data_IF_439788776799
#
_entry.id   IF_439788776799
#
_cell.length_a   1.000
_cell.length_b   1.000
_cell.length_c   1.000
_cell.angle_alpha   90.00
_cell.angle_beta   90.00
_cell.angle_gamma   90.00
#
_symmetry.space_group_name_H-M   'P 1'
#
loop_
_entity.id
_entity.type
_entity.pdbx_description
1 polymer ?
#
# COMPACT_ATOMS: atom_id res chain seq x y z
N UNK A 1 -23.21 3.26 -26.21
CA UNK A 1 -24.64 2.72 -25.40
C UNK A 1 -23.50 1.61 -24.46
N UNK A 2 -23.53 2.64 -23.31
CA UNK A 2 -23.05 1.85 -22.30
C UNK A 2 -24.31 1.43 -21.75
N UNK A 3 -24.26 -0.18 -21.57
CA UNK A 3 -24.50 -1.22 -20.73
C UNK A 3 -24.85 -0.37 -19.30
N UNK A 4 -25.85 -0.14 -18.74
CA UNK A 4 -26.61 0.45 -17.23
C UNK A 4 -26.33 -0.17 -16.56
N UNK A 5 -24.82 -0.18 -15.59
CA UNK A 5 -24.49 -0.63 -14.32
C UNK A 5 -25.27 -1.15 -13.35
N UNK A 6 -25.24 -2.47 -13.47
CA UNK A 6 -26.68 -3.08 -12.21
C UNK A 6 -26.13 -2.45 -11.23
N UNK A 7 -27.23 -1.62 -10.89
CA UNK A 7 -27.52 -1.15 -9.40
C UNK A 7 -27.74 -2.45 -8.56
N UNK A 8 -26.68 -2.46 -7.85
CA UNK A 8 -26.06 -3.06 -7.04
C UNK A 8 -26.77 -2.75 -5.36
N UNK A 9 -27.75 -2.51 -4.90
CA UNK A 9 -28.40 -2.35 -3.54
C UNK A 9 -27.17 -3.03 -2.18
N UNK A 10 -27.52 -2.37 -1.21
CA UNK A 10 -26.34 -2.63 -0.08
C UNK A 10 -27.58 -3.85 0.98
N UNK A 11 -27.40 -5.28 0.99
CA UNK A 11 -28.60 -6.24 1.13
C UNK A 11 -27.68 -7.14 2.58
N UNK A 12 -26.85 -6.97 2.74
CA UNK A 12 -25.62 -7.59 3.65
C UNK A 12 -24.71 -8.36 3.41
N UNK A 13 -24.44 -8.23 1.78
CA UNK A 13 -23.34 -9.18 1.38
C UNK A 13 -22.46 -8.98 1.65
N UNK A 14 -21.47 -9.95 1.35
CA UNK A 14 -20.50 -10.07 1.39
C UNK A 14 -19.41 -9.77 0.00
N UNK A 15 -18.37 -8.86 0.02
CA UNK A 15 -17.75 -9.00 -1.20
C UNK A 15 -16.42 -8.62 -1.10
N UNK A 16 -15.64 -9.69 -1.97
CA UNK A 16 -14.28 -9.39 -1.61
C UNK A 16 -13.39 -8.62 -3.41
N UNK A 17 -12.45 -7.35 -2.93
CA UNK A 17 -12.37 -6.93 -3.71
C UNK A 17 -10.57 -7.09 -4.06
N UNK A 18 -10.27 -7.57 -4.82
CA UNK A 18 -8.62 -7.85 -5.34
C UNK A 18 -7.98 -7.09 -6.40
N UNK A 19 -6.92 -5.75 -5.97
CA UNK A 19 -6.14 -5.35 -6.90
C UNK A 19 -4.81 -5.83 -7.01
N UNK A 20 -4.74 -5.60 -7.86
CA UNK A 20 -3.02 -6.18 -8.61
C UNK A 20 -2.55 -5.43 -9.58
N UNK A 21 -1.37 -4.87 -9.22
CA UNK A 21 -0.33 -4.27 -10.14
C UNK A 21 -0.28 -4.91 -11.06
N UNK A 22 -0.17 -4.71 -12.37
CA UNK A 22 0.03 -4.81 -14.04
C UNK A 22 1.62 -4.82 -14.23
N UNK A 23 1.68 -4.94 -15.42
CA UNK A 23 3.28 -4.89 -15.63
C UNK A 23 4.13 -5.45 -14.59
N UNK A 24 4.29 -5.91 -13.88
CA UNK A 24 5.21 -6.46 -13.12
C UNK A 24 5.23 -5.20 -11.71
N UNK A 25 4.46 -4.23 -11.91
CA UNK A 25 4.85 -3.27 -10.76
C UNK A 25 4.51 -3.67 -9.85
N UNK A 26 5.11 -3.04 -8.73
CA UNK A 26 5.01 -2.96 -7.03
C UNK A 26 5.34 -1.99 -6.31
N UNK A 27 4.56 -2.15 -5.31
CA UNK A 27 5.05 -1.17 -4.29
C UNK A 27 6.15 -1.44 -3.50
N UNK A 28 7.16 -0.87 -3.04
CA UNK A 28 8.50 -1.21 -2.29
C UNK A 28 8.04 -0.88 -0.77
N UNK A 29 7.77 -1.20 0.44
CA UNK A 29 8.02 -0.72 1.73
C UNK A 29 9.23 -0.51 2.19
N UNK A 30 9.39 -0.22 3.26
CA UNK A 30 11.51 0.27 3.66
C UNK A 30 11.43 0.20 4.97
N UNK A 31 11.90 -0.37 5.72
CA UNK A 31 12.37 -0.55 7.11
C UNK A 31 11.95 1.06 7.92
N UNK A 32 12.41 2.31 6.96
CA UNK A 32 11.68 3.86 7.24
C UNK A 32 10.46 3.78 7.22
N UNK A 33 10.06 3.50 6.44
CA UNK A 33 8.13 3.54 6.36
C UNK A 33 7.29 2.27 7.55
N UNK A 34 8.28 1.82 8.35
CA UNK A 34 7.56 0.93 9.16
C UNK A 34 6.59 1.82 9.98
N UNK A 35 5.21 1.10 10.26
CA UNK A 35 3.95 2.01 10.82
C UNK A 35 3.60 3.04 10.31
N UNK A 36 4.15 3.39 9.32
CA UNK A 36 3.52 4.86 8.58
C UNK A 36 2.83 4.29 7.13
N UNK A 37 3.22 3.33 6.91
CA UNK A 37 2.11 2.67 5.33
C UNK A 37 0.98 2.74 5.52
N UNK A 38 0.16 3.41 4.36
CA UNK A 38 -1.86 3.29 4.65
C UNK A 38 -1.80 3.42 3.20
N UNK A 39 -3.06 2.23 3.10
CA UNK A 39 -4.38 2.64 1.82
C UNK A 39 -5.47 3.19 2.28
N UNK A 40 -5.38 3.65 1.44
CA UNK A 40 -7.26 4.37 1.33
C UNK A 40 -7.67 4.06 -0.04
N UNK A 41 -9.05 3.02 0.03
CA UNK A 41 -9.36 2.27 -0.77
C UNK A 41 -11.24 3.39 -0.75
N UNK A 42 -10.96 4.18 -2.05
CA UNK A 42 -12.17 4.42 -1.75
C UNK A 42 -13.56 4.03 -2.81
N UNK A 43 -14.71 4.08 -2.49
CA UNK A 43 -15.57 3.08 -2.75
C UNK A 43 -16.89 5.01 -3.45
N UNK A 44 -17.40 4.79 -4.40
CA UNK A 44 -18.51 5.50 -4.67
C UNK A 44 -19.56 4.89 -4.57
N UNK A 45 -20.46 5.42 -3.35
CA UNK A 45 -22.00 4.80 -3.83
C UNK A 45 -23.18 6.09 -4.21
N UNK A 46 -24.04 5.79 -4.30
CA UNK A 46 -25.31 6.71 -4.56
C UNK A 46 -25.47 7.91 -3.12
N UNK A 47 -26.04 8.74 -3.72
CA UNK A 47 -26.13 9.89 -2.78
C UNK A 47 -27.27 9.60 -2.09
N UNK A 48 -27.21 9.14 -0.93
CA UNK A 48 -28.12 8.51 0.29
C UNK A 48 -28.29 9.57 1.14
N UNK A 49 -29.18 10.11 2.38
CA UNK A 49 -28.76 10.68 3.01
C UNK A 49 -27.44 9.99 4.13
N UNK A 50 -26.80 10.74 4.54
CA UNK A 50 -25.88 10.37 5.33
C UNK A 50 -25.94 9.68 6.79
N UNK A 51 -26.87 8.71 6.83
CA UNK A 51 -26.53 8.06 8.34
C UNK A 51 -25.20 7.29 8.13
N UNK A 52 -24.62 7.11 9.57
CA UNK A 52 -23.52 6.32 9.52
C UNK A 52 -23.35 4.72 8.90
N UNK A 53 -22.80 4.55 7.68
CA UNK A 53 -22.45 3.16 7.35
C UNK A 53 -21.47 2.69 8.06
N UNK A 54 -21.94 1.61 8.54
CA UNK A 54 -21.56 0.35 9.04
C UNK A 54 -20.87 -0.69 8.30
N UNK A 55 -19.72 -0.36 7.57
CA UNK A 55 -19.20 -1.58 6.78
C UNK A 55 -18.18 -2.05 7.99
N UNK A 56 -18.18 -3.51 7.64
CA UNK A 56 -17.15 -4.37 8.24
C UNK A 56 -16.46 -4.79 7.21
N UNK A 57 -15.32 -5.53 8.11
CA UNK A 57 -14.48 -6.13 6.79
C UNK A 57 -13.17 -5.87 7.61
N UNK A 58 -12.43 -6.93 6.61
CA UNK A 58 -10.81 -7.02 6.79
C UNK A 58 -9.98 -6.82 5.76
N UNK A 59 -8.73 -6.41 5.57
CA UNK A 59 -8.01 -6.86 4.06
C UNK A 59 -6.78 -7.00 5.10
N UNK A 60 -6.00 -7.65 3.79
CA UNK A 60 -4.58 -7.74 3.93
C UNK A 60 -3.85 -7.13 2.24
N UNK A 61 -2.22 -7.07 2.56
CA UNK A 61 -1.64 -7.09 1.53
C UNK A 61 -1.03 -8.31 0.94
N UNK A 62 -0.71 -8.47 -0.84
CA UNK A 62 0.02 -9.72 -1.00
C UNK A 62 0.77 -9.62 -2.04
N UNK A 63 2.39 -10.84 -1.83
CA UNK A 63 3.10 -10.84 -2.47
C UNK A 63 3.15 -11.51 -3.73
N UNK A 64 4.15 -11.50 -4.83
CA UNK A 64 4.21 -11.62 -6.13
C UNK A 64 3.26 -12.94 -6.41
N UNK A 65 3.15 -13.90 -5.21
CA UNK A 65 2.23 -15.34 -5.12
C UNK A 65 1.36 -15.20 -4.82
N UNK A 66 0.86 -13.91 -4.66
CA UNK A 66 -0.47 -13.72 -3.89
C UNK A 66 -0.94 -14.27 -2.06
N UNK A 67 0.06 -14.97 -2.06
CA UNK A 67 0.41 -14.75 -0.40
C UNK A 67 0.55 -13.57 1.02
N UNK A 68 -0.22 -13.57 1.84
CA UNK A 68 -0.86 -12.33 2.55
C UNK A 68 0.55 -11.86 2.97
N UNK A 69 0.84 -10.60 3.69
CA UNK A 69 1.92 -10.36 3.59
C UNK A 69 1.43 -9.25 5.23
N UNK A 70 1.84 -10.21 6.40
CA UNK A 70 1.13 -9.51 7.91
C UNK A 70 -0.18 -10.22 8.17
N UNK A 71 -0.77 -9.38 9.36
CA UNK A 71 -2.25 -10.25 9.56
C UNK A 71 -3.22 -9.28 8.80
N UNK A 72 -3.68 -9.82 8.58
CA UNK A 72 -5.16 -9.40 8.09
C UNK A 72 -5.54 -8.09 9.28
N UNK A 73 -6.14 -6.97 8.76
CA UNK A 73 -6.38 -5.66 9.65
C UNK A 73 -7.92 -5.17 9.28
N UNK A 74 -8.37 -4.96 10.07
CA UNK A 74 -10.11 -4.62 10.29
C UNK A 74 -10.12 -3.06 9.36
N UNK A 75 -10.59 -2.95 8.57
CA UNK A 75 -10.90 -1.67 7.61
C UNK A 75 -12.12 -1.21 8.32
N UNK A 76 -11.64 0.45 8.14
CA UNK A 76 -12.32 1.85 8.47
C UNK A 76 -12.75 2.37 7.63
N UNK A 77 -14.15 2.07 8.05
CA UNK A 77 -14.91 2.84 6.80
C UNK A 77 -15.26 4.41 7.31
N UNK A 78 -14.46 5.38 6.51
CA UNK A 78 -15.22 6.67 6.89
C UNK A 78 -15.83 7.38 5.41
N UNK A 79 -17.41 8.34 5.80
CA UNK A 79 -18.03 8.72 4.89
C UNK A 79 -17.34 10.10 4.44
N UNK A 80 -16.97 9.48 3.36
CA UNK A 80 -17.10 11.17 2.67
C UNK A 80 -17.29 12.11 1.71
N UNK A 81 -17.22 12.98 1.33
CA UNK A 81 -17.92 14.20 0.76
C UNK A 81 -17.33 14.48 -0.03
N UNK A 82 -17.08 13.79 -1.41
CA UNK A 82 -16.63 15.04 -2.81
C UNK A 82 -17.37 16.57 -3.24
N UNK A 83 -16.60 17.16 -3.29
CA UNK A 83 -17.03 18.14 -3.85
C UNK A 83 -17.94 17.80 -4.93
N UNK A 84 -19.24 18.26 -5.60
CA UNK A 84 -20.26 17.65 -6.48
C UNK A 84 -21.14 16.20 -6.07
N UNK A 85 -21.80 16.75 -4.61
CA UNK A 85 -22.74 15.52 -4.38
C UNK A 85 -22.43 14.50 -4.45
N UNK A 86 -21.12 13.76 -4.33
CA UNK A 86 -20.62 12.50 -3.88
C UNK A 86 -20.32 12.06 -2.93
N UNK A 87 -20.95 10.82 -2.56
CA UNK A 87 -21.02 10.25 -0.83
C UNK A 87 -20.13 9.01 -1.45
N UNK A 88 -18.87 8.81 -0.48
CA UNK A 88 -18.48 7.51 -0.98
C UNK A 88 -17.80 6.98 0.54
N UNK A 89 -16.91 6.10 0.51
CA UNK A 89 -16.25 5.55 2.36
C UNK A 89 -15.03 5.33 1.24
N UNK A 90 -13.87 5.66 2.31
CA UNK A 90 -12.22 5.60 2.45
C UNK A 90 -12.14 4.46 3.26
N UNK A 91 -11.67 3.22 3.12
CA UNK A 91 -11.24 2.15 3.27
C UNK A 91 -9.77 2.16 3.86
N UNK A 92 -9.53 2.21 5.00
CA UNK A 92 -7.92 2.81 5.30
C UNK A 92 -7.54 1.04 6.00
N UNK A 93 -6.48 0.50 4.95
CA UNK A 93 -5.59 -0.67 5.53
C UNK A 93 -4.48 0.23 6.04
N UNK A 94 -4.18 -0.62 7.26
CA UNK A 94 -2.49 -0.36 8.34
C UNK A 94 -2.33 -2.08 8.03
N UNK A 95 -1.85 -2.55 7.37
CA UNK A 95 -1.56 -4.03 7.16
C UNK A 95 -0.22 -4.35 7.74
N UNK A 96 0.93 -3.98 7.93
CA UNK A 96 2.19 -4.19 8.00
C UNK A 96 2.75 -3.67 9.61
N UNK A 97 3.17 -4.47 10.43
CA UNK A 97 4.11 -3.97 11.18
C UNK A 97 5.61 -4.10 11.51
N UNK A 98 6.69 -3.80 11.65
CA UNK A 98 7.81 -3.31 11.31
C UNK A 98 8.45 -4.98 10.87
N UNK A 99 8.22 -6.16 11.68
CA UNK A 99 9.08 -7.55 11.59
C UNK A 99 8.86 -8.00 9.79
N UNK A 100 7.98 -7.45 9.16
CA UNK A 100 7.68 -7.69 7.27
C UNK A 100 8.49 -6.47 6.95
N UNK A 101 9.42 -6.14 6.73
CA UNK A 101 9.66 -5.03 6.17
C UNK A 101 11.44 -5.35 5.94
N UNK A 102 12.03 -5.23 4.44
CA UNK A 102 11.27 -4.80 3.54
C UNK A 102 10.59 -5.78 2.86
N UNK A 103 9.59 -5.50 1.69
CA UNK A 103 8.49 -5.95 1.56
C UNK A 103 7.80 -5.62 -0.12
N UNK A 104 7.79 -6.16 -0.99
CA UNK A 104 7.31 -5.70 -2.21
C UNK A 104 5.63 -6.21 -2.51
N UNK A 105 5.06 -5.20 -2.83
CA UNK A 105 3.16 -5.73 -2.39
C UNK A 105 2.95 -5.51 -3.85
N UNK A 106 2.53 -6.79 -4.29
CA UNK A 106 2.13 -6.63 -5.67
C UNK A 106 0.63 -7.15 -5.55
N UNK A 107 -0.36 -7.12 -4.42
CA UNK A 107 -1.72 -6.60 -4.31
C UNK A 107 -1.93 -6.17 -3.12
N UNK A 108 -3.65 -5.89 -3.26
CA UNK A 108 -4.40 -5.65 -2.07
C UNK A 108 -5.52 -6.40 -2.22
N UNK A 109 -6.06 -7.06 -0.86
CA UNK A 109 -6.95 -7.73 -1.00
C UNK A 109 -8.19 -7.12 0.38
N UNK A 110 -9.33 -6.98 0.10
CA UNK A 110 -10.42 -6.00 0.91
C UNK A 110 -11.52 -7.47 0.98
N UNK A 111 -11.84 -7.79 1.75
CA UNK A 111 -12.96 -8.53 2.07
C UNK A 111 -13.83 -7.52 2.94
N UNK A 112 -15.35 -6.98 2.43
CA UNK A 112 -15.95 -6.10 2.78
C UNK A 112 -17.44 -6.86 3.34
N UNK A 113 -17.71 -6.82 4.66
CA UNK A 113 -19.31 -7.04 4.60
C UNK A 113 -20.12 -5.52 5.00
N UNK A 114 -21.27 -5.72 3.22
CA UNK A 114 -21.40 -4.69 3.27
C UNK A 114 -23.32 -4.03 4.27
N UNK A 115 -23.26 -2.56 4.74
CA UNK A 115 -24.81 -2.85 5.42
C UNK A 115 -25.67 -3.43 4.96
N UNK A 116 -26.78 -3.90 5.86
CA UNK A 116 -28.19 -4.13 5.11
C UNK A 116 -28.93 -3.06 5.26
N UNK A 117 -28.72 -2.00 3.78
CA UNK A 117 -29.22 -0.52 3.69
C UNK A 117 -29.37 -0.34 2.27
N UNK A 118 -30.46 -0.67 1.93
CA UNK A 118 -31.11 -0.88 0.16
C UNK A 118 -31.14 0.64 -0.07
N UNK A 119 -31.32 1.74 0.55
CA UNK A 119 -31.32 3.12 -0.08
C UNK A 119 -29.63 2.95 0.24
N UNK A 120 -29.15 2.66 0.03
CA UNK A 120 -27.41 2.50 -0.59
C UNK A 120 -27.30 1.64 -1.44
N UNK A 121 -26.61 1.90 -2.74
CA UNK A 121 -26.22 0.76 -3.73
C UNK A 121 -24.83 1.58 -4.96
N UNK A 122 -24.17 0.91 -5.06
CA UNK A 122 -23.21 1.53 -6.05
C UNK A 122 -23.67 2.20 -7.28
N UNK A 123 -23.40 3.36 -7.69
CA UNK A 123 -24.11 3.72 -8.64
C UNK A 123 -23.24 4.09 -9.97
N UNK A 124 -23.94 4.43 -11.14
CA UNK A 124 -23.70 4.40 -12.36
C UNK A 124 -22.11 5.46 -12.49
N UNK A 125 -21.50 5.87 -11.50
CA UNK A 125 -20.43 6.86 -11.30
C UNK A 125 -18.99 6.33 -11.89
N UNK A 126 -17.68 6.81 -12.40
CA UNK A 126 -16.43 6.50 -12.35
C UNK A 126 -16.46 5.71 -11.40
N UNK A 127 -15.19 4.77 -11.80
CA UNK A 127 -14.78 3.58 -10.59
C UNK A 127 -14.14 4.16 -9.52
N UNK A 128 -14.77 3.59 -8.49
CA UNK A 128 -13.38 3.84 -7.59
C UNK A 128 -12.18 3.93 -6.98
N UNK A 129 -10.86 3.95 -6.43
CA UNK A 129 -9.84 4.72 -6.67
C UNK A 129 -8.46 3.94 -5.28
N UNK A 130 -7.76 3.58 -5.51
CA UNK A 130 -7.14 3.63 -4.82
C UNK A 130 -5.83 4.35 -4.30
N UNK A 131 -5.90 5.07 -3.50
CA UNK A 131 -4.79 6.45 -3.11
C UNK A 131 -3.86 6.28 -1.96
N UNK A 132 -3.00 6.31 -2.31
CA UNK A 132 -1.87 6.08 -1.28
C UNK A 132 -1.50 7.41 -0.81
N UNK A 133 -1.62 7.52 0.84
CA UNK A 133 -1.37 8.80 1.71
C UNK A 133 -0.19 8.50 1.70
N UNK A 134 0.61 10.08 1.95
CA UNK A 134 2.07 10.86 2.33
C UNK A 134 3.09 9.38 2.60
N UNK A 135 4.45 9.22 2.09
CA UNK A 135 5.36 9.54 2.44
C UNK A 135 6.52 7.91 1.69
N UNK A 136 7.82 8.16 1.56
CA UNK A 136 8.95 7.61 0.91
C UNK A 136 8.55 6.18 0.87
N UNK A 137 7.63 6.01 -0.41
CA UNK A 137 7.74 4.48 -1.22
C UNK A 137 8.03 4.59 -2.31
N UNK A 138 8.53 3.56 -3.44
CA UNK A 138 8.70 3.32 -4.42
C UNK A 138 7.92 2.25 -5.29
N UNK A 139 7.02 3.26 -6.46
CA UNK A 139 6.36 2.40 -6.80
C UNK A 139 6.74 2.03 -8.73
N UNK A 140 7.28 0.85 -8.72
CA UNK A 140 7.64 0.29 -10.17
C UNK A 140 8.63 -0.65 -9.86
N UNK A 141 9.36 -1.05 -11.28
CA UNK A 141 10.88 -1.87 -11.37
C UNK A 141 11.75 -1.37 -11.13
N UNK A 142 12.85 -1.80 -10.60
CA UNK A 142 14.11 -0.92 -9.97
C UNK A 142 13.83 0.30 -9.05
N UNK A 143 13.00 0.19 -7.78
CA UNK A 143 13.49 0.54 -6.81
C UNK A 143 14.23 -0.13 -5.76
N UNK A 144 15.44 0.81 -5.55
CA UNK A 144 16.32 0.64 -4.98
C UNK A 144 15.99 0.39 -3.47
N UNK A 145 17.03 -0.88 -3.23
CA UNK A 145 16.40 -2.32 -2.14
C UNK A 145 16.43 -0.78 -0.39
N UNK A 146 16.65 -0.08 -0.24
CA UNK A 146 17.52 0.93 0.60
C UNK A 146 16.97 2.25 0.83
N UNK A 147 16.41 3.18 0.97
CA UNK A 147 15.88 4.40 1.65
C UNK A 147 17.39 4.56 2.60
N UNK A 148 18.62 4.21 2.30
CA UNK A 148 19.64 5.04 2.65
C UNK A 148 20.69 6.09 1.86
N UNK A 149 21.24 7.29 2.18
CA UNK A 149 21.69 7.50 1.08
C UNK A 149 23.27 7.02 1.39
N UNK A 150 23.78 6.48 -0.04
CA UNK A 150 25.08 5.65 -0.77
C UNK A 150 26.29 6.63 0.32
N UNK A 151 25.81 7.82 0.54
CA UNK A 151 27.07 8.60 0.84
C UNK A 151 27.81 9.12 2.01
N UNK A 152 28.54 7.60 2.39
CA UNK A 152 29.27 7.62 3.69
C UNK A 152 29.58 7.03 4.23
N UNK A 153 30.04 5.85 3.87
CA UNK A 153 30.03 4.67 4.60
C UNK A 153 31.24 3.52 3.59
N UNK A 154 30.70 3.85 2.47
CA UNK A 154 31.52 2.66 1.63
C UNK A 154 32.55 3.19 1.28
N UNK A 155 32.85 4.38 0.36
CA UNK A 155 33.99 5.23 0.35
C UNK A 155 35.10 5.53 1.51
N UNK A 156 34.59 5.48 2.52
CA UNK A 156 35.02 5.62 3.80
C UNK A 156 35.81 3.91 4.26
N UNK A 157 35.30 3.16 3.92
CA UNK A 157 35.94 1.99 4.15
C UNK A 157 36.77 1.17 3.11
N UNK A 158 36.08 1.52 1.57
CA UNK A 158 37.11 1.39 1.06
C UNK A 158 38.50 2.31 0.82
N UNK A 159 38.48 3.96 1.50
CA UNK A 159 39.62 4.60 1.93
C UNK A 159 40.60 3.65 2.61
N UNK A 160 39.56 3.56 4.03
CA UNK A 160 40.35 2.85 5.23
C UNK A 160 41.23 1.41 4.60
N UNK A 161 40.57 0.66 3.66
CA UNK A 161 41.05 -0.36 3.38
C UNK A 161 42.35 -0.51 2.27
N UNK A 162 41.86 0.33 1.48
CA UNK A 162 43.35 0.89 0.31
C UNK A 162 44.55 1.51 1.16
N UNK A 163 44.01 2.53 1.94
CA UNK A 163 45.34 2.86 2.95
C UNK A 163 46.40 2.24 3.69
N UNK A 164 44.94 1.18 4.49
CA UNK A 164 46.22 0.30 5.55
C UNK A 164 47.14 -0.93 4.39
N UNK A 165 46.36 -1.00 3.22
CA UNK A 165 46.90 -1.30 2.11
C UNK A 165 48.21 -1.13 1.44
N UNK A 166 48.37 0.21 1.23
CA UNK A 166 49.57 1.02 0.80
C UNK A 166 50.34 0.38 2.07
N UNK A 167 50.18 1.32 3.54
CA UNK A 167 50.80 0.96 4.61
C UNK A 167 51.23 0.18 4.97
N UNK A 168 50.75 -1.73 4.83
CA UNK A 168 51.49 -2.64 5.01
C UNK A 168 52.61 -2.94 3.90
N UNK A 169 52.54 -2.32 2.29
CA UNK A 169 53.06 -2.86 1.31
C UNK A 169 54.44 -1.29 1.64
N UNK A 170 54.50 0.08 2.02
CA UNK A 170 55.34 0.53 2.82
C UNK A 170 56.29 -0.19 3.62
N UNK A 171 56.12 -0.20 4.52
CA UNK A 171 56.59 -1.32 6.07
C UNK A 171 57.79 -2.37 5.30
N UNK A 172 56.69 -3.34 4.42
CA UNK A 172 57.44 -4.53 3.80
C UNK A 172 58.56 -3.84 2.79
N UNK A 173 58.35 -3.17 2.18
CA UNK A 173 59.51 -2.66 1.17
C UNK A 173 60.87 -1.80 1.70
N UNK A 174 60.55 -1.19 3.21
CA UNK A 174 61.42 -0.18 3.88
C UNK A 174 61.80 -0.91 4.93
N UNK A 175 61.26 -2.37 5.37
CA UNK A 175 62.07 -3.27 5.98
C UNK A 175 63.34 -4.13 5.45
N UNK A 176 63.09 -3.74 4.34
CA UNK A 176 64.35 -4.56 3.62
C UNK A 176 65.70 -3.62 2.88
#
# INVERSE_FOLDING_TARGET
MDLWAPNVQFAGQNIDFNFSFENGQFIRLFTATNNSFQIDAFFRINNAPLGALNFGGSGFLTDNHGAELGPAVTLVALPVTLGFHQVGVDLLLRPLTSDLVPADVNGIHLDLTLPNSPEFGFGDGPPGGVTFAGNVFGIGPGVPRDVVPDFGSTALFLTIALGGLISMRAWVTSAR
#
